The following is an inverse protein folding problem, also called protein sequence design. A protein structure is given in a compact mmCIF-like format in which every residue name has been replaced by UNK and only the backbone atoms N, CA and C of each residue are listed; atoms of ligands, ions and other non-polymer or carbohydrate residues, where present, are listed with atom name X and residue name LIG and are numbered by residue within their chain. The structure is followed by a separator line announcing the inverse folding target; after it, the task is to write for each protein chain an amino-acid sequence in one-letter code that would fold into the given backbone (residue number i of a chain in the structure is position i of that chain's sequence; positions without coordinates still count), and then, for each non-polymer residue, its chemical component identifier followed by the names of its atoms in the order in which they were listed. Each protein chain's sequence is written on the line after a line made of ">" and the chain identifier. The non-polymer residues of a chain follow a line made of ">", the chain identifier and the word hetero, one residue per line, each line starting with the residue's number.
data_IF_965449964323
#
_entry.id   IF_965449964323
#
_cell.length_a   1.000
_cell.length_b   1.000
_cell.length_c   1.000
_cell.angle_alpha   90.00
_cell.angle_beta   90.00
_cell.angle_gamma   90.00
#
_symmetry.space_group_name_H-M   'P 1'
#
loop_
_entity.id
_entity.type
_entity.pdbx_description
1 polymer ?
#
# COMPACT_ATOMS: atom_id res chain seq x y z
N UNK A 1 4.41 14.58 -4.64
CA UNK A 1 6.38 14.07 -4.90
C UNK A 1 6.45 13.46 -3.66
N UNK A 2 7.12 14.04 -2.66
CA UNK A 2 7.93 13.60 -1.71
C UNK A 2 7.29 12.81 -0.89
N UNK A 3 6.21 13.23 -0.44
CA UNK A 3 5.06 11.98 0.76
C UNK A 3 5.15 10.57 -0.19
N UNK A 4 4.72 10.56 -0.73
CA UNK A 4 4.98 8.86 -1.41
C UNK A 4 6.22 8.01 -1.44
N UNK A 5 7.36 8.87 -1.84
CA UNK A 5 8.71 8.47 -1.63
C UNK A 5 9.19 8.19 -0.76
N UNK A 6 8.71 8.90 0.61
CA UNK A 6 9.13 8.96 1.89
C UNK A 6 8.46 7.92 2.93
N UNK A 7 7.09 7.45 1.80
CA UNK A 7 6.42 6.58 2.41
C UNK A 7 6.98 4.93 2.07
N UNK A 8 7.27 5.06 0.94
CA UNK A 8 8.21 4.02 0.51
C UNK A 8 8.92 3.77 1.85
N UNK A 9 10.30 4.68 1.90
CA UNK A 9 11.53 4.65 2.97
C UNK A 9 10.73 4.08 4.56
N UNK A 10 10.23 4.69 4.81
CA UNK A 10 9.37 4.55 6.06
C UNK A 10 8.53 2.59 6.07
N UNK A 11 7.97 2.55 5.07
CA UNK A 11 8.16 1.12 5.32
C UNK A 11 8.78 -0.12 4.87
N UNK A 12 10.01 0.52 4.19
CA UNK A 12 11.34 -0.74 3.75
C UNK A 12 11.96 -0.33 5.44
N UNK A 13 11.83 0.41 5.74
CA UNK A 13 12.79 0.70 7.54
C UNK A 13 11.84 -0.43 8.54
N UNK A 14 10.17 -0.67 8.42
CA UNK A 14 9.70 -1.16 9.41
C UNK A 14 9.84 -2.06 9.28
N UNK A 15 9.56 -2.83 8.15
CA UNK A 15 10.00 -3.99 7.43
C UNK A 15 11.65 -4.98 7.85
N UNK A 16 12.63 -4.34 7.51
CA UNK A 16 13.91 -4.39 7.95
C UNK A 16 14.09 -4.54 9.64
N UNK A 17 12.94 -3.91 10.42
CA UNK A 17 12.93 -3.86 11.74
C UNK A 17 12.03 -5.45 12.18
N UNK A 18 11.19 -5.72 11.69
CA UNK A 18 10.07 -6.71 11.77
C UNK A 18 11.05 -8.22 11.16
N UNK A 19 11.77 -7.88 10.35
CA UNK A 19 12.42 -9.26 9.45
C UNK A 19 13.23 -9.70 11.18
N UNK A 20 14.11 -8.47 11.23
CA UNK A 20 15.29 -8.68 12.74
C UNK A 20 14.64 -9.36 13.59
N UNK A 21 13.43 -9.08 13.88
CA UNK A 21 12.69 -10.19 15.27
C UNK A 21 12.68 -11.22 15.05
N UNK A 22 11.98 -11.84 13.73
CA UNK A 22 11.70 -12.92 13.49
C UNK A 22 12.63 -14.16 13.32
N UNK A 23 12.30 -14.99 13.90
CA UNK A 23 13.21 -16.46 13.58
C UNK A 23 13.51 -16.90 11.97
N UNK A 24 14.25 -16.91 11.55
CA UNK A 24 14.44 -17.16 9.71
C UNK A 24 13.52 -18.61 9.52
N UNK A 25 12.15 -18.09 8.86
CA UNK A 25 11.10 -19.64 8.55
C UNK A 25 11.54 -19.44 6.86
N UNK A 26 11.18 -20.55 6.65
CA UNK A 26 11.48 -21.04 4.72
C UNK A 26 10.16 -20.90 4.79
N UNK A 27 9.08 -20.58 5.51
CA UNK A 27 7.70 -20.95 5.24
C UNK A 27 6.73 -19.15 4.89
N UNK A 28 5.93 -18.56 4.17
CA UNK A 28 5.83 -17.51 3.46
C UNK A 28 4.82 -17.32 5.27
N UNK A 29 5.20 -16.40 6.07
CA UNK A 29 4.45 -15.72 7.15
C UNK A 29 3.50 -15.13 6.63
N UNK A 30 2.74 -14.55 7.43
CA UNK A 30 1.31 -13.88 7.48
C UNK A 30 1.97 -12.35 7.63
N UNK A 31 3.41 -11.59 8.08
CA UNK A 31 4.29 -10.52 8.05
C UNK A 31 4.26 -10.25 6.59
N UNK A 32 5.02 -11.33 5.97
CA UNK A 32 5.46 -11.30 4.78
C UNK A 32 4.56 -10.78 3.52
N UNK A 33 3.37 -11.65 4.06
CA UNK A 33 2.06 -11.19 2.93
C UNK A 33 1.58 -9.70 3.21
N UNK A 34 1.45 -9.35 4.85
CA UNK A 34 1.10 -7.87 4.93
C UNK A 34 2.01 -6.92 4.39
N UNK A 35 3.30 -7.21 4.69
CA UNK A 35 4.31 -6.31 4.03
C UNK A 35 4.07 -6.56 2.65
N UNK A 36 4.22 -7.51 2.05
CA UNK A 36 4.12 -7.26 0.60
C UNK A 36 2.95 -6.57 -0.19
N UNK A 37 1.94 -6.88 0.62
CA UNK A 37 0.78 -6.18 0.31
C UNK A 37 0.80 -4.49 0.05
N UNK A 38 1.44 -4.37 1.48
CA UNK A 38 1.73 -2.80 1.96
C UNK A 38 2.89 -2.22 0.91
N UNK A 39 3.50 -2.94 0.23
CA UNK A 39 4.49 -2.36 -0.67
C UNK A 39 3.91 -1.97 -2.13
N UNK A 40 2.73 -2.99 -2.48
CA UNK A 40 1.57 -2.94 -3.48
C UNK A 40 0.87 -1.94 -3.51
N UNK A 41 0.44 -1.53 -2.52
CA UNK A 41 -0.55 -0.26 -2.15
C UNK A 41 0.45 0.77 -2.12
N UNK A 42 1.54 0.92 -1.60
CA UNK A 42 2.28 2.45 -2.02
C UNK A 42 2.89 2.57 -3.24
N UNK A 43 3.12 1.33 -4.14
CA UNK A 43 3.20 1.36 -5.51
C UNK A 43 1.84 1.89 -6.74
N UNK A 44 0.94 1.66 -5.96
CA UNK A 44 -0.58 1.79 -6.22
C UNK A 44 -0.43 2.67 -6.37
N UNK A 45 -0.59 3.76 -5.19
CA UNK A 45 -0.57 5.23 -4.88
C UNK A 45 0.25 6.19 -5.41
N UNK A 46 1.49 5.84 -5.87
CA UNK A 46 2.39 6.71 -6.82
C UNK A 46 2.13 6.79 -7.81
N UNK A 47 1.20 5.12 -8.22
CA UNK A 47 1.23 5.52 -9.66
C UNK A 47 0.07 5.82 -10.31
N UNK A 48 -1.16 6.59 -9.15
CA UNK A 48 -1.92 7.26 -9.30
C UNK A 48 -1.92 8.36 -9.05
N UNK A 49 -0.93 9.10 -8.39
CA UNK A 49 -0.59 10.25 -8.15
C UNK A 49 0.00 10.79 -9.42
N UNK A 50 1.06 9.91 -10.01
CA UNK A 50 2.06 10.09 -11.38
C UNK A 50 0.61 10.30 -12.66
N UNK A 51 -0.42 9.65 -12.35
CA UNK A 51 -1.50 9.58 -13.52
C UNK A 51 -2.23 11.23 -13.12
N UNK A 52 -2.85 11.46 -12.03
CA UNK A 52 -3.43 12.31 -11.81
C UNK A 52 -2.76 13.94 -12.18
N UNK A 53 -1.28 13.90 -12.00
CA UNK A 53 -0.64 15.01 -12.58
C UNK A 53 -0.43 14.84 -13.79
N UNK A 54 -0.34 14.02 -14.59
CA UNK A 54 -0.73 14.26 -16.00
C UNK A 54 -1.82 14.58 -16.65
N UNK A 55 -3.20 14.12 -15.91
CA UNK A 55 -4.66 14.82 -16.27
C UNK A 55 -4.08 16.88 -15.93
N UNK A 56 -3.77 16.59 -14.91
CA UNK A 56 -3.75 18.19 -14.38
C UNK A 56 -2.42 19.18 -15.30
N UNK A 57 -1.59 18.49 -16.18
CA UNK A 57 -0.62 18.85 -17.24
C UNK A 57 -1.19 19.38 -18.33
N UNK A 58 -2.34 18.08 -18.53
CA UNK A 58 -3.37 18.57 -19.41
C UNK A 58 -4.58 19.48 -19.57
N UNK A 59 -4.47 20.56 -18.28
CA UNK A 59 -5.53 20.93 -17.99
C UNK A 59 -6.73 20.50 -17.87
N UNK A 60 -7.06 19.17 -17.33
CA UNK A 60 -8.01 18.67 -16.73
C UNK A 60 -8.32 18.24 -15.06
N UNK A 61 -8.00 19.39 -14.55
CA UNK A 61 -7.80 19.52 -13.12
C UNK A 61 -8.99 18.76 -12.39
N UNK A 62 -10.22 19.03 -12.73
CA UNK A 62 -11.65 18.70 -12.37
C UNK A 62 -11.81 17.26 -12.16
N UNK A 63 -10.97 16.52 -13.57
CA UNK A 63 -10.97 14.93 -13.75
C UNK A 63 -9.94 14.33 -13.05
N UNK A 64 -8.99 15.15 -13.07
CA UNK A 64 -7.89 14.55 -12.36
C UNK A 64 -8.56 14.82 -10.55
N UNK A 65 -9.17 15.56 -10.11
CA UNK A 65 -9.68 15.99 -8.68
C UNK A 65 -11.11 14.58 -8.80
N UNK A 66 -11.87 14.47 -9.20
CA UNK A 66 -12.27 13.22 -9.09
C UNK A 66 -11.96 11.63 -9.28
N UNK A 67 -10.96 11.72 -9.72
CA UNK A 67 -10.16 10.66 -10.02
C UNK A 67 -9.07 10.04 -8.73
N UNK A 68 -8.74 11.22 -8.02
CA UNK A 68 -8.12 11.08 -7.11
C UNK A 68 -9.05 11.14 -5.92
N UNK A 69 -10.28 10.96 -5.94
CA UNK A 69 -10.97 11.06 -4.88
C UNK A 69 -11.44 9.50 -4.90
N UNK A 70 -11.82 9.25 -6.34
CA UNK A 70 -12.15 7.69 -6.01
C UNK A 70 -11.40 6.83 -6.10
N UNK A 71 -9.56 6.76 -6.30
CA UNK A 71 -8.77 6.21 -6.35
C UNK A 71 -8.24 5.84 -4.62
N UNK A 72 -8.34 6.94 -4.08
CA UNK A 72 -7.84 7.02 -2.46
C UNK A 72 -8.80 6.44 -1.80
N UNK A 73 -9.97 6.54 -1.81
CA UNK A 73 -11.10 6.10 -1.72
C UNK A 73 -11.36 4.37 -1.63
N UNK A 74 -11.21 3.96 -3.05
CA UNK A 74 -10.66 2.49 -3.40
C UNK A 74 -10.00 1.66 -2.77
N UNK A 75 -8.74 2.29 -2.71
CA UNK A 75 -7.84 1.61 -2.35
C UNK A 75 -7.29 1.83 -0.39
N UNK A 76 -8.05 2.72 -0.32
CA UNK A 76 -8.52 2.88 1.06
C UNK A 76 -8.54 1.12 1.78
N UNK A 77 -10.25 1.62 1.21
CA UNK A 77 -10.98 0.29 1.54
C UNK A 77 -10.59 -1.09 1.00
N UNK A 78 -10.17 -1.24 -0.24
CA UNK A 78 -9.02 -2.21 -0.28
C UNK A 78 -8.10 -2.89 0.50
N UNK A 79 -7.22 -1.66 1.06
CA UNK A 79 -6.45 -2.04 1.54
C UNK A 79 -6.38 -2.35 3.07
N UNK A 80 -7.56 -1.86 4.01
CA UNK A 80 -8.25 -2.10 5.07
C UNK A 80 -8.68 -3.66 4.83
N UNK A 81 -9.80 -3.59 3.66
CA UNK A 81 -10.50 -5.10 3.36
C UNK A 81 -9.22 -6.09 3.19
N UNK A 82 -8.49 -6.24 2.81
CA UNK A 82 -7.32 -6.87 2.69
C UNK A 82 -6.67 -7.56 4.07
N UNK A 83 -6.55 -6.27 4.77
CA UNK A 83 -5.53 -6.98 5.65
C UNK A 83 -6.46 -7.17 7.18
N UNK A 84 -7.61 -7.29 6.99
CA UNK A 84 -8.55 -7.62 7.68
C UNK A 84 -9.28 -8.88 7.83
N UNK A 85 -9.41 -9.13 6.43
CA UNK A 85 -9.09 -10.40 5.43
C UNK A 85 -8.07 -11.53 6.28
N UNK A 86 -6.94 -11.27 5.69
CA UNK A 86 -5.80 -12.25 6.11
C UNK A 86 -5.08 -11.88 7.45
N UNK A 87 -5.66 -10.99 8.47
CA UNK A 87 -5.67 -11.25 9.54
C UNK A 87 -6.52 -11.76 10.20
N UNK A 88 -7.64 -12.48 9.64
CA UNK A 88 -8.72 -12.89 10.19
C UNK A 88 -8.59 -14.65 9.60
N UNK A 89 -7.91 -14.54 8.62
CA UNK A 89 -7.54 -15.63 8.20
C UNK A 89 -6.41 -16.64 8.95
N UNK A 90 -5.22 -15.93 9.55
CA UNK A 90 -4.88 -16.31 10.20
C UNK A 90 -4.88 -16.48 11.69
N UNK A 91 -5.62 -15.78 12.23
CA UNK A 91 -6.84 -16.29 13.36
C UNK A 91 -7.57 -17.37 13.55
N UNK A 92 -8.33 -17.45 12.42
CA UNK A 92 -9.32 -18.53 12.64
C UNK A 92 -8.55 -20.15 11.92
N UNK A 93 -6.97 -19.69 11.11
CA UNK A 93 -6.87 -21.27 10.81
C UNK A 93 -5.65 -21.63 12.34
N UNK A 94 -6.13 -21.20 12.91
CA UNK A 94 -5.28 -21.84 14.32
C UNK A 94 -6.14 -23.03 15.38
#
# INVERSE_FOLDING_TARGET
>A
FGLGVGALFAVVGNKYIIDSSLPESTTYTLVDTLHGLTLLFIFAVITTSVYSLKLIKNNQVDKANRFDRVMAMGLLLLYLGLNAYYIYQANWGN
#
